data_IF_379060817091
#
_entry.id   IF_379060817091
#
_cell.length_a   1.000
_cell.length_b   1.000
_cell.length_c   1.000
_cell.angle_alpha   90.00
_cell.angle_beta   90.00
_cell.angle_gamma   90.00
#
_symmetry.space_group_name_H-M   'P 1'
#
loop_
_entity.id
_entity.type
_entity.pdbx_description
1 polymer ?
#
# COMPACT_ATOMS: atom_id res chain seq x y z
N UNK A 1 -18.89 -19.14 -48.25
CA UNK A 1 -19.02 -18.17 -46.56
C UNK A 1 -19.56 -19.62 -45.79
N UNK A 2 -18.15 -19.47 -44.17
CA UNK A 2 -18.89 -20.22 -43.41
C UNK A 2 -18.86 -18.92 -42.21
N UNK A 3 -20.37 -18.73 -42.07
CA UNK A 3 -20.06 -18.02 -40.78
C UNK A 3 -20.06 -18.93 -39.51
N UNK A 4 -19.56 -17.97 -38.55
CA UNK A 4 -18.62 -18.23 -37.33
C UNK A 4 -19.30 -17.63 -36.27
N UNK A 5 -20.73 -18.03 -35.78
CA UNK A 5 -21.56 -17.24 -34.62
C UNK A 5 -20.39 -17.34 -33.60
N UNK A 6 -20.31 -16.38 -32.86
CA UNK A 6 -19.47 -16.21 -31.56
C UNK A 6 -20.82 -16.32 -30.49
N UNK A 7 -20.95 -17.15 -29.49
CA UNK A 7 -21.45 -17.29 -28.23
C UNK A 7 -21.22 -16.24 -27.16
N UNK A 8 -21.61 -15.32 -26.74
CA UNK A 8 -21.14 -14.42 -25.65
C UNK A 8 -21.14 -15.33 -24.06
N UNK A 9 -20.56 -15.73 -23.41
CA UNK A 9 -20.58 -16.06 -22.02
C UNK A 9 -20.74 -14.92 -21.11
N UNK A 10 -22.13 -14.35 -20.68
CA UNK A 10 -21.80 -13.81 -19.88
C UNK A 10 -21.40 -14.30 -17.76
N UNK A 11 -20.79 -13.74 -17.65
CA UNK A 11 -20.44 -14.18 -15.90
C UNK A 11 -21.03 -13.11 -14.94
N UNK A 12 -21.21 -13.65 -13.94
CA UNK A 12 -22.43 -12.76 -13.03
C UNK A 12 -21.02 -12.18 -12.24
N UNK A 13 -21.73 -10.96 -12.03
CA UNK A 13 -20.67 -9.98 -10.83
C UNK A 13 -20.64 -9.99 -9.78
N UNK A 14 -20.30 -10.43 -8.84
CA UNK A 14 -20.43 -10.87 -7.15
C UNK A 14 -20.38 -9.31 -7.30
N UNK A 15 -21.42 -8.68 -6.17
CA UNK A 15 -21.44 -7.60 -5.67
C UNK A 15 -21.99 -8.08 -4.00
N UNK A 16 -20.89 -7.92 -3.15
CA UNK A 16 -20.92 -7.78 -1.68
C UNK A 16 -20.88 -6.83 -1.33
N UNK A 17 -22.17 -6.13 -0.52
CA UNK A 17 -21.98 -5.21 -0.11
C UNK A 17 -22.14 -5.57 1.48
N UNK A 18 -21.76 -5.83 2.24
CA UNK A 18 -21.62 -6.26 3.62
C UNK A 18 -22.20 -5.17 4.67
N UNK A 19 -23.53 -5.46 4.91
CA UNK A 19 -23.91 -4.30 5.63
C UNK A 19 -23.24 -4.51 7.02
N UNK A 20 -23.39 -3.26 8.49
CA UNK A 20 -23.10 -3.21 9.57
C UNK A 20 -23.88 -3.73 10.45
N UNK A 21 -23.62 -5.02 11.26
CA UNK A 21 -23.84 -5.25 12.19
C UNK A 21 -23.23 -4.66 13.42
N UNK A 22 -24.26 -3.83 13.77
CA UNK A 22 -23.81 -3.08 15.28
C UNK A 22 -24.62 -4.31 16.67
N UNK A 23 -23.55 -4.73 17.22
CA UNK A 23 -23.34 -5.79 18.59
C UNK A 23 -23.54 -5.32 19.88
N UNK A 24 -24.01 -4.36 20.59
CA UNK A 24 -24.09 -3.64 21.61
C UNK A 24 -24.26 -5.05 22.91
N UNK A 25 -22.34 -5.06 23.35
CA UNK A 25 -22.30 -5.89 24.53
C UNK A 25 -22.48 -5.42 25.93
N UNK A 26 -23.05 -4.97 26.59
CA UNK A 26 -23.16 -4.65 28.01
C UNK A 26 -22.63 -5.95 29.14
N UNK A 27 -22.26 -5.53 29.30
CA UNK A 27 -21.00 -6.21 30.59
C UNK A 27 -21.39 -5.77 31.69
N UNK A 28 -22.74 -6.32 32.46
CA UNK A 28 -22.80 -5.94 33.91
C UNK A 28 -21.71 -7.39 35.06
N UNK A 29 -21.06 -7.28 35.34
CA UNK A 29 -20.33 -7.74 36.02
C UNK A 29 -20.56 -7.03 37.69
N UNK A 30 -21.44 -8.57 38.09
CA UNK A 30 -22.05 -7.97 39.29
C UNK A 30 -20.58 -8.42 40.59
N UNK A 31 -20.64 -7.54 41.75
CA UNK A 31 -19.70 -7.50 42.73
C UNK A 31 -20.14 -8.74 43.67
N UNK A 32 -18.98 -9.78 44.50
CA UNK A 32 -19.30 -10.59 45.23
C UNK A 32 -18.39 -10.29 46.30
N UNK A 33 -18.82 -9.46 47.52
CA UNK A 33 -17.94 -8.96 48.57
C UNK A 33 -17.58 -10.60 49.44
N UNK A 34 -16.40 -10.49 50.25
CA UNK A 34 -15.78 -10.93 51.22
C UNK A 34 -15.06 -9.86 51.64
N UNK A 35 -15.50 -9.77 53.31
CA UNK A 35 -13.98 -9.05 54.24
C UNK A 35 -13.95 -10.30 55.52
N UNK A 36 -12.98 -9.60 55.90
CA UNK A 36 -12.04 -10.12 57.01
C UNK A 36 -10.67 -11.28 56.72
N UNK A 37 -9.81 -10.86 57.92
CA UNK A 37 -8.55 -11.99 57.94
C UNK A 37 -7.48 -11.96 56.74
N UNK A 38 -6.53 -11.11 57.64
CA UNK A 38 -6.09 -11.13 58.48
C UNK A 38 -4.49 -9.70 58.46
N UNK A 39 -4.90 -8.56 59.69
CA UNK A 39 -3.87 -8.10 59.37
C UNK A 39 -2.55 -8.98 60.65
N UNK A 40 -1.42 -9.22 59.66
CA UNK A 40 -0.22 -9.34 60.68
C UNK A 40 0.91 -9.10 59.93
N UNK A 41 2.32 -8.86 60.10
CA UNK A 41 3.49 -9.05 59.33
C UNK A 41 3.55 -7.10 58.09
N UNK A 42 3.55 -6.10 58.75
CA UNK A 42 4.44 -5.50 58.73
C UNK A 42 5.68 -5.94 59.45
N UNK A 43 6.85 -5.62 59.14
CA UNK A 43 7.63 -4.86 58.55
C UNK A 43 9.02 -5.12 58.55
N UNK A 44 9.12 -5.70 57.53
CA UNK A 44 10.43 -6.55 56.79
C UNK A 44 10.75 -6.65 55.05
N UNK A 45 9.53 -6.11 54.36
CA UNK A 45 9.61 -6.82 53.07
C UNK A 45 9.35 -5.49 52.34
N UNK A 46 9.22 -3.99 52.74
CA UNK A 46 9.06 -2.65 51.58
C UNK A 46 10.72 -2.56 51.50
N UNK A 47 11.65 -2.28 52.23
CA UNK A 47 13.16 -2.09 51.42
C UNK A 47 13.32 -2.84 50.68
N UNK A 48 13.24 -4.37 50.72
CA UNK A 48 13.62 -5.19 49.52
C UNK A 48 12.63 -5.21 48.17
N UNK A 49 11.51 -5.01 48.41
CA UNK A 49 10.64 -4.53 46.80
C UNK A 49 11.42 -3.21 46.63
N UNK A 50 11.99 -2.02 47.19
CA UNK A 50 12.16 -1.08 46.84
C UNK A 50 13.63 -1.19 46.06
N UNK A 51 14.53 -2.11 46.68
CA UNK A 51 15.78 -2.10 46.35
C UNK A 51 15.95 -2.91 44.64
N UNK A 52 14.78 -3.99 44.24
CA UNK A 52 14.61 -4.83 43.11
C UNK A 52 14.06 -3.92 42.72
N UNK A 53 13.44 -2.54 42.86
CA UNK A 53 12.50 -1.80 41.71
C UNK A 53 14.07 -1.11 41.13
N UNK A 54 14.38 -0.41 41.83
CA UNK A 54 16.06 0.16 41.51
C UNK A 54 17.25 -0.28 40.33
N UNK A 55 17.51 -1.51 41.41
CA UNK A 55 18.04 -2.50 40.43
C UNK A 55 17.88 -2.94 39.41
N UNK A 56 16.59 -3.36 38.62
CA UNK A 56 16.14 -3.19 37.52
C UNK A 56 15.75 -2.43 36.70
N UNK A 57 15.54 -0.82 37.26
CA UNK A 57 15.66 0.27 36.44
C UNK A 57 17.12 0.60 35.67
N UNK A 58 18.06 0.42 36.66
CA UNK A 58 19.39 0.54 36.52
C UNK A 58 20.24 -0.20 35.13
N UNK A 59 19.33 -1.79 35.23
CA UNK A 59 20.33 -2.53 33.86
C UNK A 59 18.70 -2.31 32.72
N UNK A 60 17.60 -2.31 32.80
CA UNK A 60 17.04 -1.94 31.54
C UNK A 60 17.63 -0.29 30.99
N UNK A 61 17.98 0.74 31.77
CA UNK A 61 18.94 1.64 31.09
C UNK A 61 19.96 1.87 30.41
N UNK A 62 20.87 0.69 30.24
CA UNK A 62 22.03 0.09 30.47
C UNK A 62 22.30 -0.58 29.10
N UNK A 63 20.70 -1.37 28.57
CA UNK A 63 20.72 -1.83 27.25
C UNK A 63 20.36 -1.09 26.48
N UNK A 64 19.87 0.18 26.52
CA UNK A 64 19.03 1.15 25.65
C UNK A 64 20.31 2.06 24.56
N UNK A 65 21.85 1.81 24.99
CA UNK A 65 22.82 2.10 24.56
C UNK A 65 24.17 1.32 24.04
N UNK A 66 23.45 0.39 23.43
CA UNK A 66 24.19 -0.68 22.43
C UNK A 66 24.23 0.10 20.84
N UNK A 67 24.97 1.07 21.10
CA UNK A 67 25.56 1.28 19.32
C UNK A 67 24.50 1.21 18.27
N UNK A 68 24.09 2.28 18.05
CA UNK A 68 23.44 2.34 16.35
C UNK A 68 24.63 2.60 15.75
N UNK A 69 25.18 1.55 15.07
CA UNK A 69 25.66 1.69 14.13
C UNK A 69 24.98 2.25 13.22
N UNK A 70 25.47 4.03 13.15
CA UNK A 70 24.46 4.75 11.75
C UNK A 70 25.13 4.97 10.38
N UNK A 71 24.97 3.39 10.52
CA UNK A 71 25.05 2.79 8.77
C UNK A 71 23.34 3.94 8.62
N UNK A 72 23.21 5.18 8.61
CA UNK A 72 22.54 6.07 8.24
C UNK A 72 22.08 5.90 6.95
N UNK A 73 21.05 5.05 6.54
CA UNK A 73 21.02 4.83 5.07
C UNK A 73 20.55 5.95 4.58
N UNK A 74 21.84 6.59 3.65
CA UNK A 74 21.49 7.84 3.08
C UNK A 74 20.86 7.52 1.72
N UNK A 75 19.20 8.09 2.09
CA UNK A 75 18.45 8.71 1.00
C UNK A 75 18.71 9.11 0.20
N UNK A 76 17.86 8.24 -1.32
CA UNK A 76 18.23 9.39 -2.63
C UNK A 76 16.81 10.75 -2.99
N UNK A 77 18.01 11.80 -2.47
CA UNK A 77 17.02 13.03 -2.70
C UNK A 77 16.62 12.95 -4.09
N UNK A 78 15.11 13.20 -4.39
CA UNK A 78 14.60 13.50 -5.07
C UNK A 78 13.98 14.67 -5.96
N UNK A 79 13.86 15.90 -6.57
CA UNK A 79 13.25 16.86 -6.80
C UNK A 79 12.24 16.63 -7.69
N UNK A 80 12.73 16.06 -9.05
CA UNK A 80 11.68 16.01 -10.10
C UNK A 80 11.43 14.24 -10.60
N UNK A 81 10.43 14.06 -11.67
CA UNK A 81 9.98 12.88 -12.00
C UNK A 81 11.09 12.53 -12.88
N UNK A 82 11.96 13.37 -13.47
CA UNK A 82 13.40 12.94 -14.63
C UNK A 82 14.43 12.65 -13.44
N UNK A 83 14.43 12.87 -12.26
CA UNK A 83 15.34 12.10 -11.52
C UNK A 83 14.89 10.97 -10.80
N UNK A 84 13.71 10.82 -10.57
CA UNK A 84 12.86 9.99 -10.09
C UNK A 84 13.33 8.45 -11.26
N UNK A 85 12.81 8.63 -12.33
CA UNK A 85 13.32 7.63 -13.47
C UNK A 85 15.02 7.27 -13.65
N UNK A 86 15.50 8.51 -13.62
CA UNK A 86 17.45 8.19 -13.61
C UNK A 86 17.48 7.41 -12.56
N UNK A 87 16.87 7.71 -10.88
CA UNK A 87 17.28 7.32 -9.91
C UNK A 87 17.04 5.60 -9.95
N UNK A 88 15.90 5.61 -10.53
CA UNK A 88 15.25 3.75 -10.74
C UNK A 88 16.07 3.03 -11.43
N UNK A 89 16.75 4.06 -13.00
CA UNK A 89 17.05 3.50 -14.24
C UNK A 89 18.67 3.07 -13.51
N UNK A 90 19.19 3.94 -12.59
CA UNK A 90 20.89 3.87 -12.20
C UNK A 90 20.50 2.51 -11.53
N UNK A 91 19.51 2.36 -10.12
CA UNK A 91 19.63 1.28 -9.35
C UNK A 91 19.31 -0.24 -10.41
N UNK A 92 19.06 -0.10 -11.54
CA UNK A 92 18.39 -1.31 -12.20
C UNK A 92 20.00 -1.99 -12.53
N UNK A 93 21.03 -1.07 -12.09
CA UNK A 93 22.26 -1.39 -12.94
C UNK A 93 23.54 -2.14 -11.90
N UNK A 94 23.01 -1.30 -10.44
CA UNK A 94 23.38 -1.94 -9.46
C UNK A 94 23.20 -3.15 -8.73
N UNK A 95 23.84 -4.02 -8.26
CA UNK A 95 23.52 -4.90 -7.06
C UNK A 95 23.24 -4.63 -5.90
N UNK A 96 22.41 -4.06 -5.78
CA UNK A 96 22.05 -3.29 -4.63
C UNK A 96 19.91 -4.01 -4.80
N UNK A 97 19.47 -4.34 -3.37
CA UNK A 97 18.20 -4.94 -3.27
C UNK A 97 16.63 -3.75 -2.71
N UNK A 98 17.41 -3.01 -2.19
CA UNK A 98 16.70 -1.64 -2.10
C UNK A 98 16.97 -0.19 -2.41
N UNK A 99 16.62 0.50 -2.41
CA UNK A 99 16.31 2.21 -3.19
C UNK A 99 15.34 2.18 -2.16
N UNK A 100 16.54 3.74 -1.07
CA UNK A 100 15.41 4.26 -0.47
C UNK A 100 15.27 5.53 -0.40
N UNK A 101 14.41 6.08 -0.89
CA UNK A 101 14.46 7.74 -1.34
C UNK A 101 14.11 9.13 -0.19
N UNK A 102 14.64 9.92 0.21
CA UNK A 102 14.35 10.55 0.76
C UNK A 102 12.66 11.07 0.55
N UNK A 103 11.71 12.28 1.70
CA UNK A 103 10.71 12.62 1.24
C UNK A 103 10.52 13.76 0.03
N UNK A 104 10.00 13.68 -0.94
CA UNK A 104 9.36 14.15 -1.79
C UNK A 104 7.73 15.02 -1.98
N UNK A 105 7.82 15.62 -3.12
CA UNK A 105 6.69 15.88 -3.58
C UNK A 105 6.82 15.88 -4.52
N UNK A 106 6.41 15.26 -5.83
CA UNK A 106 6.72 15.86 -7.04
C UNK A 106 5.30 15.60 -8.20
N UNK A 107 5.07 15.75 -9.62
CA UNK A 107 4.00 16.37 -10.27
C UNK A 107 5.02 15.10 -11.11
N UNK A 108 4.38 14.38 -11.88
CA UNK A 108 4.50 14.21 -13.24
C UNK A 108 4.03 14.95 -14.66
N UNK A 109 5.20 15.34 -15.13
CA UNK A 109 4.80 16.29 -16.33
C UNK A 109 3.36 15.48 -17.43
N UNK A 110 2.50 15.88 -17.98
CA UNK A 110 1.62 15.53 -18.94
C UNK A 110 2.11 14.42 -19.85
N UNK A 111 3.30 14.86 -20.63
CA UNK A 111 4.19 14.60 -21.93
C UNK A 111 4.88 13.34 -21.13
N UNK A 112 5.31 13.10 -20.22
CA UNK A 112 6.40 12.53 -19.54
C UNK A 112 5.60 10.88 -19.60
N UNK A 113 6.02 9.69 -20.00
CA UNK A 113 5.70 8.06 -19.41
C UNK A 113 6.12 7.92 -18.19
N UNK A 114 5.31 6.72 -17.69
CA UNK A 114 5.52 6.29 -16.25
C UNK A 114 7.02 5.77 -15.96
N UNK A 115 6.95 5.75 -14.75
CA UNK A 115 8.86 5.41 -13.96
C UNK A 115 7.89 3.77 -14.38
N UNK A 116 9.26 3.10 -15.45
CA UNK A 116 9.05 1.93 -15.53
C UNK A 116 9.93 0.95 -15.17
N UNK A 117 9.40 0.13 -14.37
CA UNK A 117 10.26 -1.02 -13.54
C UNK A 117 10.45 -2.10 -14.55
N UNK A 118 11.59 -2.57 -15.12
CA UNK A 118 11.69 -3.69 -16.27
C UNK A 118 13.44 -4.12 -15.90
N UNK A 119 13.34 -5.79 -16.12
CA UNK A 119 14.74 -5.96 -16.60
C UNK A 119 14.92 -6.97 -14.88
N UNK A 120 15.29 -6.49 -14.10
CA UNK A 120 16.20 -7.16 -12.68
C UNK A 120 15.00 -7.82 -12.10
N UNK A 121 15.13 -8.58 -11.20
CA UNK A 121 13.91 -9.09 -10.22
C UNK A 121 14.10 -8.61 -8.65
N UNK A 122 13.84 -8.71 -7.70
CA UNK A 122 13.66 -8.14 -6.35
C UNK A 122 13.95 -7.05 -6.37
N UNK A 123 13.50 -5.92 -6.66
CA UNK A 123 13.89 -4.34 -6.60
C UNK A 123 12.87 -4.08 -5.43
N UNK A 124 13.28 -3.68 -4.45
CA UNK A 124 12.38 -2.55 -3.50
C UNK A 124 12.62 -1.55 -3.11
N UNK A 125 11.38 -0.45 -3.25
CA UNK A 125 12.08 0.59 -3.23
C UNK A 125 11.01 1.06 -2.20
N UNK A 126 11.38 2.35 -1.28
CA UNK A 126 10.93 2.67 -0.18
C UNK A 126 11.05 4.24 -0.10
N UNK A 127 9.99 4.98 0.95
CA UNK A 127 10.51 5.67 1.51
C UNK A 127 11.23 5.36 2.64
N UNK A 128 11.80 6.86 3.23
CA UNK A 128 12.36 7.03 4.01
C UNK A 128 11.42 6.63 5.67
N UNK A 129 11.73 6.17 6.77
CA UNK A 129 10.66 5.36 7.43
C UNK A 129 10.17 7.42 8.07
N UNK A 130 8.47 7.16 8.41
CA UNK A 130 8.07 8.70 8.69
C UNK A 130 8.27 9.63 7.35
N UNK A 131 9.09 9.32 6.35
CA UNK A 131 8.59 10.28 5.77
C UNK A 131 7.74 10.62 4.49
N UNK A 132 7.46 11.53 3.57
CA UNK A 132 6.24 11.07 2.58
C UNK A 132 6.83 11.32 1.30
N UNK A 133 6.13 10.68 0.69
CA UNK A 133 6.93 10.55 -1.05
C UNK A 133 5.51 10.30 -1.74
N UNK A 134 5.42 11.54 -1.96
CA UNK A 134 3.75 11.56 -2.95
C UNK A 134 4.64 12.10 -4.37
N UNK A 135 3.63 11.55 -5.23
CA UNK A 135 3.53 11.27 -6.71
C UNK A 135 1.84 11.57 -7.43
N UNK A 136 2.05 12.70 -8.16
CA UNK A 136 1.15 13.11 -8.51
C UNK A 136 0.86 13.24 -10.11
N UNK A 137 -0.30 12.25 -10.71
CA UNK A 137 -0.61 12.13 -12.48
C UNK A 137 -0.54 13.38 -12.81
N UNK A 138 0.17 13.75 -13.81
CA UNK A 138 -0.27 15.55 -14.50
C UNK A 138 -0.49 15.22 -15.84
N UNK A 139 -1.11 13.97 -16.31
CA UNK A 139 -2.05 13.60 -17.51
C UNK A 139 -2.23 12.27 -17.61
N UNK A 140 -2.48 11.85 -19.09
CA UNK A 140 -3.28 10.64 -19.21
C UNK A 140 -2.47 9.09 -19.08
N UNK A 141 -1.17 9.12 -18.96
CA UNK A 141 -0.50 7.89 -18.74
C UNK A 141 0.01 7.84 -16.80
N UNK A 142 -0.25 7.21 -16.44
CA UNK A 142 -0.21 6.12 -15.28
C UNK A 142 1.07 6.65 -14.45
N UNK A 143 1.33 6.72 -13.30
CA UNK A 143 2.66 6.96 -12.37
C UNK A 143 3.74 5.92 -12.44
N UNK A 144 3.22 4.83 -12.56
CA UNK A 144 4.35 3.17 -12.44
C UNK A 144 3.47 2.83 -13.00
N UNK A 145 4.61 1.56 -13.90
CA UNK A 145 4.17 0.31 -14.84
C UNK A 145 5.29 -0.64 -14.68
N UNK A 146 4.76 -1.81 -13.94
CA UNK A 146 5.60 -2.72 -13.54
C UNK A 146 5.49 -3.76 -14.46
N UNK A 147 7.04 -4.07 -15.05
CA UNK A 147 7.16 -5.15 -16.18
C UNK A 147 7.79 -6.14 -15.90
N UNK A 148 8.93 -6.40 -14.86
CA UNK A 148 9.40 -7.51 -13.97
C UNK A 148 8.90 -8.12 -12.69
N UNK A 149 9.65 -9.30 -12.04
CA UNK A 149 9.36 -9.67 -10.84
C UNK A 149 9.86 -8.94 -9.78
N UNK A 150 8.95 -9.49 -8.44
CA UNK A 150 9.53 -9.22 -7.30
C UNK A 150 9.52 -8.12 -6.74
N UNK A 151 8.90 -7.16 -7.34
CA UNK A 151 8.86 -5.20 -7.39
C UNK A 151 8.18 -5.43 -6.03
N UNK A 152 8.68 -4.58 -5.17
CA UNK A 152 7.94 -3.84 -3.65
C UNK A 152 8.19 -2.55 -3.26
N UNK A 153 7.08 -2.20 -3.85
CA UNK A 153 6.55 -0.85 -3.07
C UNK A 153 6.52 -0.04 -1.90
N UNK A 154 7.03 0.38 -1.27
CA UNK A 154 6.30 1.19 0.19
C UNK A 154 6.70 2.31 0.49
N UNK A 155 5.27 2.61 1.50
CA UNK A 155 5.09 4.29 1.99
C UNK A 155 5.91 5.10 0.72
N UNK A 156 4.22 4.88 -0.03
CA UNK A 156 4.42 5.95 -0.99
C UNK A 156 2.71 6.50 -1.03
N UNK A 157 2.80 8.16 -1.17
CA UNK A 157 0.87 8.44 -1.67
C UNK A 157 1.09 8.40 -3.28
N UNK A 158 0.65 7.68 -4.00
CA UNK A 158 0.59 8.15 -5.40
C UNK A 158 -1.47 9.05 -5.83
N UNK A 159 -1.49 9.90 -6.51
CA UNK A 159 -2.42 10.98 -6.83
C UNK A 159 -2.36 10.64 -8.14
N UNK A 160 -3.82 10.48 -8.64
CA UNK A 160 -4.08 10.87 -10.37
C UNK A 160 -4.71 11.85 -10.01
N UNK A 161 -4.99 12.84 -11.51
CA UNK A 161 -5.58 13.82 -11.83
C UNK A 161 -6.94 12.87 -12.59
N UNK A 162 -8.06 13.67 -12.37
CA UNK A 162 -9.23 13.21 -13.19
C UNK A 162 -8.65 13.03 -14.67
N UNK A 163 -7.98 13.61 -15.50
CA UNK A 163 -7.84 13.48 -17.05
C UNK A 163 -6.99 12.24 -16.89
N UNK A 164 -7.03 11.71 -16.05
CA UNK A 164 -6.02 10.19 -16.87
C UNK A 164 -7.24 9.03 -17.10
N UNK A 165 -6.46 8.99 -18.06
CA UNK A 165 -6.93 7.33 -19.10
C UNK A 165 -5.97 6.36 -18.56
N UNK A 166 -5.62 6.42 -17.32
CA UNK A 166 -4.24 4.97 -17.14
C UNK A 166 -4.78 5.04 -15.53
N UNK A 167 -4.40 3.93 -14.77
CA UNK A 167 -4.43 3.68 -13.48
C UNK A 167 -2.98 4.08 -12.82
N UNK A 168 -3.18 4.52 -11.42
CA UNK A 168 -2.19 4.94 -11.13
C UNK A 168 -0.92 3.87 -10.84
N UNK A 169 -1.00 2.58 -10.71
CA UNK A 169 -0.48 1.37 -10.92
C UNK A 169 -0.52 0.88 -12.39
N UNK A 170 0.11 0.64 -13.71
CA UNK A 170 -0.04 -0.50 -14.51
C UNK A 170 0.80 -1.83 -14.39
N UNK A 171 0.13 -2.71 -13.77
CA UNK A 171 0.94 -4.45 -14.19
C UNK A 171 0.77 -4.83 -15.26
N UNK A 172 2.01 -5.15 -16.31
CA UNK A 172 1.99 -5.43 -17.50
C UNK A 172 2.88 -6.57 -17.51
N UNK A 173 2.94 -7.43 -16.68
CA UNK A 173 3.84 -8.89 -16.98
C UNK A 173 3.02 -10.23 -16.44
N UNK A 174 3.43 -10.87 -17.29
CA UNK A 174 2.46 -12.52 -16.96
C UNK A 174 3.56 -13.46 -15.80
N UNK A 175 2.89 -13.92 -14.92
CA UNK A 175 3.56 -15.21 -13.95
C UNK A 175 4.94 -13.72 -12.95
N UNK A 176 3.89 -12.88 -12.65
CA UNK A 176 5.23 -11.76 -11.78
C UNK A 176 4.06 -11.35 -10.40
N UNK A 177 5.38 -11.50 -9.12
CA UNK A 177 4.59 -11.08 -8.00
C UNK A 177 4.53 -9.68 -7.60
N UNK A 178 4.37 -8.69 -7.70
CA UNK A 178 4.06 -7.71 -7.09
C UNK A 178 4.30 -7.81 -5.13
N UNK A 179 5.03 -6.49 -4.91
CA UNK A 179 4.01 -6.49 -3.36
C UNK A 179 3.75 -5.05 -2.66
N UNK A 180 2.85 -4.46 -2.63
CA UNK A 180 2.98 -3.21 -2.08
C UNK A 180 1.99 -3.24 -0.56
N UNK A 181 3.56 -2.16 0.20
CA UNK A 181 3.15 -2.32 1.20
C UNK A 181 2.77 -0.75 1.96
N UNK A 182 1.66 -0.03 2.78
CA UNK A 182 1.55 0.78 3.07
C UNK A 182 1.08 2.02 1.91
N UNK A 183 0.49 1.62 1.03
CA UNK A 183 0.52 2.58 -0.25
C UNK A 183 -1.23 3.90 0.05
N UNK A 184 -0.60 4.58 -0.15
CA UNK A 184 -1.82 5.55 -0.22
C UNK A 184 -2.29 5.90 -1.59
N UNK A 185 -3.48 5.21 -1.82
CA UNK A 185 -3.97 5.76 -3.99
C UNK A 185 -5.25 6.91 -3.54
N UNK A 186 -5.02 7.96 -3.81
CA UNK A 186 -6.17 9.47 -3.30
C UNK A 186 -6.66 9.54 -4.71
N UNK A 187 -8.02 10.11 -5.24
CA UNK A 187 -8.02 10.10 -6.61
C UNK A 187 -7.27 8.98 -7.79
N UNK A 188 -7.05 8.28 -7.70
CA UNK A 188 -6.81 7.66 -8.80
C UNK A 188 -7.94 7.48 -9.63
N UNK A 189 -8.00 8.16 -10.84
CA UNK A 189 -9.13 7.87 -12.12
C UNK A 189 -8.31 7.35 -12.81
N UNK A 190 -9.42 6.22 -13.43
CA UNK A 190 -9.27 5.50 -14.73
C UNK A 190 -10.34 6.00 -16.68
N UNK A 191 -10.20 6.64 -16.88
CA UNK A 191 -11.40 7.07 -17.73
C UNK A 191 -11.17 5.81 -19.07
N UNK A 192 -10.32 5.04 -19.47
CA UNK A 192 -10.25 4.22 -20.12
C UNK A 192 -11.14 3.15 -20.06
N UNK A 193 -12.27 3.13 -21.69
CA UNK A 193 -13.54 2.63 -21.76
C UNK A 193 -13.62 1.46 -21.51
N UNK A 194 -12.58 0.09 -22.04
CA UNK A 194 -12.02 -0.51 -22.09
C UNK A 194 -12.18 -1.72 -20.50
N UNK A 195 -11.08 -1.27 -20.32
CA UNK A 195 -10.85 -2.30 -18.58
C UNK A 195 -9.83 -1.07 -18.31
N UNK A 196 -10.14 -1.46 -16.68
CA UNK A 196 -8.66 -0.58 -16.17
C UNK A 196 -9.18 -0.59 -14.11
N UNK A 197 -8.32 -0.72 -13.48
CA UNK A 197 -9.14 -0.03 -12.01
C UNK A 197 -8.66 1.71 -11.86
N UNK A 198 -9.03 2.60 -11.33
CA UNK A 198 -8.39 3.67 -10.88
C UNK A 198 -6.73 3.75 -10.48
N UNK A 199 -6.47 2.49 -9.38
CA UNK A 199 -5.57 2.93 -8.59
C UNK A 199 -4.80 1.41 -8.92
N UNK A 200 -4.99 0.55 -9.59
CA UNK A 200 -4.67 -0.30 -9.65
C UNK A 200 -4.88 -1.26 -11.22
N UNK A 201 -4.18 -1.71 -12.32
CA UNK A 201 -4.73 -2.21 -13.22
C UNK A 201 -3.66 -3.59 -13.43
N UNK A 202 -4.04 -4.92 -13.28
CA UNK A 202 -3.35 -6.02 -13.42
C UNK A 202 -4.22 -6.58 -14.46
N UNK A 203 -2.73 -5.85 -15.87
CA UNK A 203 -3.71 -6.96 -17.37
C UNK A 203 -2.64 -8.37 -17.73
N UNK A 204 -2.20 -8.71 -17.01
CA UNK A 204 -1.97 -10.08 -17.05
C UNK A 204 -1.76 -10.97 -16.15
N UNK A 205 -2.03 -12.29 -15.94
CA UNK A 205 -1.90 -13.40 -14.48
C UNK A 205 -0.89 -13.19 -14.12
N UNK A 206 -0.51 -11.61 -12.98
CA UNK A 206 0.41 -11.55 -11.91
C UNK A 206 -0.34 -11.64 -10.62
N UNK A 207 0.35 -11.81 -9.70
CA UNK A 207 0.03 -11.96 -8.43
C UNK A 207 0.80 -10.48 -7.85
N UNK A 208 -0.41 -10.33 -7.22
CA UNK A 208 -0.86 -8.56 -6.50
C UNK A 208 -0.67 -8.71 -5.28
N UNK A 209 0.54 -8.36 -4.14
CA UNK A 209 0.00 -8.55 -2.85
C UNK A 209 -0.35 -7.11 -2.19
N UNK A 210 -1.40 -6.58 -1.65
CA UNK A 210 -1.54 -5.10 -1.12
C UNK A 210 -1.35 -5.52 0.23
N UNK A 211 -0.65 -5.19 1.10
CA UNK A 211 -0.93 -5.18 2.52
C UNK A 211 -0.89 -3.82 3.40
N UNK A 212 -1.81 -3.39 3.76
CA UNK A 212 -1.83 -2.06 4.55
C UNK A 212 -2.22 -0.67 3.63
N UNK A 213 -2.13 -1.24 2.64
CA UNK A 213 -2.88 -0.37 1.32
C UNK A 213 -4.80 0.61 1.39
N UNK A 214 -4.46 1.93 1.28
CA UNK A 214 -5.57 2.62 1.60
C UNK A 214 -6.09 3.32 0.17
N UNK A 215 -6.99 2.75 -0.45
CA UNK A 215 -7.73 3.25 -1.61
C UNK A 215 -8.51 4.25 -1.54
N UNK A 216 -8.54 5.26 -1.95
CA UNK A 216 -9.81 6.69 -1.14
C UNK A 216 -10.24 7.65 -3.04
N UNK A 217 -11.38 7.83 -3.20
CA UNK A 217 -11.89 8.23 -4.19
C UNK A 217 -11.22 7.73 -5.18
N UNK A 218 -10.87 6.40 -5.17
CA UNK A 218 -10.37 5.58 -6.75
C UNK A 218 -11.46 5.18 -7.81
N UNK A 219 -11.51 5.93 -8.55
CA UNK A 219 -12.61 5.67 -9.76
C UNK A 219 -12.38 4.90 -11.09
N UNK A 220 -12.81 4.33 -11.63
CA UNK A 220 -13.11 3.76 -13.24
C UNK A 220 -14.43 3.87 -13.99
N UNK A 221 -13.72 4.34 -15.34
CA UNK A 221 -14.84 4.38 -16.73
C UNK A 221 -15.49 3.39 -16.87
N UNK A 222 -14.80 1.44 -16.70
CA UNK A 222 -14.74 0.59 -16.82
C UNK A 222 -15.31 -0.56 -15.82
N UNK A 223 -14.22 -1.26 -15.75
CA UNK A 223 -14.56 -2.55 -14.33
C UNK A 223 -13.53 -1.98 -13.43
N UNK A 224 -13.80 -2.40 -12.26
CA UNK A 224 -12.84 -2.39 -11.40
C UNK A 224 -12.71 -1.48 -10.00
N UNK A 225 -13.45 -0.70 -10.06
CA UNK A 225 -13.47 0.92 -9.28
C UNK A 225 -11.87 1.19 -9.36
N UNK A 226 -11.28 0.89 -8.02
CA UNK A 226 -10.01 0.91 -7.43
C UNK A 226 -9.32 0.16 -8.23
N UNK A 227 -9.42 -1.25 -8.47
CA UNK A 227 -8.23 -2.36 -8.82
C UNK A 227 -8.85 -3.10 -9.82
N UNK A 228 -8.80 -3.66 -11.31
CA UNK A 228 -8.83 -4.24 -12.19
C UNK A 228 -7.67 -5.46 -12.25
N UNK A 229 -8.19 -6.33 -11.99
CA UNK A 229 -7.31 -7.65 -11.55
C UNK A 229 -7.41 -9.38 -12.90
N UNK A 230 -6.96 -9.20 -13.49
CA UNK A 230 -7.50 -10.49 -14.53
C UNK A 230 -6.09 -11.97 -13.68
N UNK A 231 -5.08 -11.64 -12.94
CA UNK A 231 -4.57 -12.24 -12.21
C UNK A 231 -5.10 -12.55 -10.79
N UNK A 232 -4.16 -12.78 -9.71
CA UNK A 232 -4.34 -13.12 -8.52
C UNK A 232 -4.01 -11.80 -7.77
N UNK A 233 -5.01 -11.73 -6.72
CA UNK A 233 -4.95 -9.83 -5.68
C UNK A 233 -5.01 -10.87 -4.22
N UNK A 234 -3.79 -10.37 -3.20
CA UNK A 234 -4.04 -10.69 -1.49
C UNK A 234 -3.81 -9.16 -1.32
N UNK A 235 -5.37 -8.74 -0.69
CA UNK A 235 -5.87 -7.80 -0.17
C UNK A 235 -5.58 -7.96 1.41
N UNK A 236 -4.56 -7.27 2.18
CA UNK A 236 -4.52 -7.94 3.97
C UNK A 236 -4.40 -6.63 4.48
N UNK A 237 -5.76 -6.39 5.60
CA UNK A 237 -5.84 -5.08 5.92
C UNK A 237 -5.48 -3.93 4.82
N UNK A 238 -6.30 -3.65 4.08
CA UNK A 238 -6.05 -3.27 2.86
C UNK A 238 -7.89 -2.25 3.27
N UNK A 239 -8.04 -0.89 2.86
CA UNK A 239 -8.65 0.01 3.30
C UNK A 239 -9.26 1.02 2.14
N UNK A 240 -10.81 0.63 1.64
CA UNK A 240 -11.49 1.29 0.48
C UNK A 240 -12.27 2.11 0.98
N UNK A 241 -11.92 3.36 0.33
CA UNK A 241 -13.06 4.67 1.07
C UNK A 241 -13.61 5.41 -0.15
N UNK A 242 -14.83 5.36 -0.25
CA UNK A 242 -15.58 6.07 -1.56
C UNK A 242 -15.23 5.67 -3.27
N UNK A 243 -14.42 4.18 -3.38
CA UNK A 243 -14.59 3.90 -4.81
C UNK A 243 -15.44 3.79 -5.41
N UNK A 244 -15.60 3.88 -6.70
CA UNK A 244 -16.67 3.33 -7.56
C UNK A 244 -16.35 3.25 -9.17
N UNK A 245 -16.89 2.69 -9.72
CA UNK A 245 -17.00 2.35 -11.20
C UNK A 245 -18.26 3.54 -11.70
N UNK A 246 -17.89 4.24 -12.75
CA UNK A 246 -18.94 4.91 -13.26
C UNK A 246 -18.77 4.15 -14.22
N UNK A 247 -19.73 3.16 -14.37
CA UNK A 247 -20.29 2.70 -15.61
C UNK A 247 -21.25 3.60 -16.44
N UNK A 248 -21.26 4.98 -17.50
CA UNK A 248 -21.57 5.60 -18.10
C UNK A 248 -22.57 4.91 -19.38
N UNK A 249 -23.58 4.35 -19.06
CA UNK A 249 -24.08 4.14 -20.25
C UNK A 249 -24.80 5.25 -21.09
N UNK A 250 -23.77 5.51 -22.35
CA UNK A 250 -24.20 6.55 -23.11
C UNK A 250 -25.11 5.43 -24.24
N UNK A 251 -26.49 6.12 -24.12
CA UNK A 251 -27.59 5.43 -24.90
C UNK A 251 -27.34 6.57 -25.88
N UNK A 252 -26.63 5.86 -27.30
CA UNK A 252 -27.11 6.32 -28.29
C UNK A 252 -27.87 6.11 -29.28
#
# INVERSE_FOLDING_TARGET
EISKKRQSFNHPSFSLCLGEVSLFLSCRLETIFYPMLTRFVLTSSALAVALFFISNNLVVRAAAATTLESGETACTEIISWNELKKAVKKFKKAKGRTLTLCSFDIVKPSNQPPVVFSGRTNIVIRCVPGGTCNMKAGGTKGLLAVRTNGVTLMDFSLHSSDASKSPCIDVAAKKKKIKLVRIKFEACTNKHSRRGGGAITVNKKATVYANKCIFSECTSASNGGAIYNVGEMYATAAEFVSCSTSVSIELS
#
